data_IF_342377651619
#
_entry.id   IF_342377651619
#
_cell.length_a   1.000
_cell.length_b   1.000
_cell.length_c   1.000
_cell.angle_alpha   90.00
_cell.angle_beta   90.00
_cell.angle_gamma   90.00
#
_symmetry.space_group_name_H-M   'P 1'
#
loop_
_entity.id
_entity.type
_entity.pdbx_description
1 polymer ?
#
# COMPACT_ATOMS: atom_id res chain seq x y z
N UNK A 1 -11.09 -4.59 4.66
CA UNK A 1 -10.09 -3.23 4.44
C UNK A 1 -9.65 -3.16 6.37
N UNK A 2 -10.64 -3.06 7.43
CA UNK A 2 -10.32 -2.63 8.64
C UNK A 2 -9.47 -3.75 9.48
N UNK A 3 -9.82 -5.15 9.22
CA UNK A 3 -9.26 -5.93 10.16
C UNK A 3 -7.78 -6.13 9.53
N UNK A 4 -7.54 -6.14 7.87
CA UNK A 4 -6.72 -6.06 7.43
C UNK A 4 -5.10 -4.82 7.62
N UNK A 5 -5.91 -3.33 8.30
CA UNK A 5 -5.45 -2.33 8.54
C UNK A 5 -4.95 -2.50 10.00
N UNK A 6 -6.14 -3.20 10.94
CA UNK A 6 -5.23 -3.43 12.13
C UNK A 6 -4.27 -4.28 12.32
N UNK A 7 -4.55 -5.89 11.15
CA UNK A 7 -2.83 -6.43 11.38
C UNK A 7 -1.78 -5.67 10.83
N UNK A 8 -1.63 -4.78 9.98
CA UNK A 8 -1.00 -4.21 9.48
C UNK A 8 -0.11 -2.88 11.11
N UNK A 9 -1.01 -2.48 11.54
CA UNK A 9 -0.61 -2.27 12.58
C UNK A 9 0.22 -2.82 13.33
N UNK A 10 -0.05 -4.28 13.82
CA UNK A 10 0.86 -5.07 14.52
C UNK A 10 1.91 -6.10 13.65
N UNK A 11 2.02 -5.85 12.70
CA UNK A 11 3.16 -6.26 11.83
C UNK A 11 3.11 -5.45 10.44
N UNK A 12 4.00 -4.13 10.78
CA UNK A 12 4.22 -3.20 9.54
C UNK A 12 4.96 -3.96 8.53
N UNK A 13 5.70 -4.94 8.39
CA UNK A 13 6.51 -5.15 7.56
C UNK A 13 5.82 -6.40 7.04
N UNK A 14 4.62 -6.87 7.30
CA UNK A 14 3.96 -8.24 6.72
C UNK A 14 3.45 -7.67 5.11
N UNK A 15 3.81 -6.49 4.50
CA UNK A 15 3.46 -6.20 2.88
C UNK A 15 4.63 -6.76 2.24
N UNK A 16 4.35 -6.42 0.87
CA UNK A 16 5.21 -7.21 -0.56
C UNK A 16 6.17 -5.77 -0.50
N UNK A 17 7.31 -5.31 -0.99
CA UNK A 17 8.38 -4.61 -0.85
C UNK A 17 7.88 -4.47 -3.19
N UNK A 18 7.64 -2.94 -2.77
CA UNK A 18 7.30 -2.65 -4.29
C UNK A 18 8.48 -1.15 -4.82
N UNK A 19 9.72 -1.67 -4.81
CA UNK A 19 10.53 -0.51 -5.25
C UNK A 19 10.32 -0.97 -6.75
N UNK A 20 9.87 -1.29 -7.73
CA UNK A 20 9.33 -0.72 -8.80
C UNK A 20 8.46 0.29 -8.51
N UNK A 21 7.42 0.51 -8.24
CA UNK A 21 7.22 1.89 -8.27
C UNK A 21 8.23 3.20 -7.19
N UNK A 22 8.42 2.95 -6.10
CA UNK A 22 9.60 3.80 -4.91
C UNK A 22 10.00 2.90 -3.84
N UNK A 23 11.26 3.87 -4.10
CA UNK A 23 11.86 2.86 -2.98
C UNK A 23 10.95 2.97 -1.45
N UNK A 24 11.22 1.97 -0.52
CA UNK A 24 10.78 1.95 0.80
C UNK A 24 9.32 2.09 0.22
N UNK A 25 8.37 1.75 -0.47
CA UNK A 25 6.51 1.18 -0.64
C UNK A 25 6.60 -0.03 -0.52
N UNK A 26 5.79 -0.11 -0.02
CA UNK A 26 5.08 -2.03 0.28
C UNK A 26 3.83 -1.96 0.07
N UNK A 27 3.29 -2.93 -0.39
CA UNK A 27 2.02 -3.28 -0.53
C UNK A 27 1.26 -4.26 -0.01
N UNK A 28 0.01 -3.72 0.30
CA UNK A 28 -1.13 -4.99 0.82
C UNK A 28 -2.30 -5.39 0.05
N UNK A 29 -2.87 -6.28 -0.22
CA UNK A 29 -4.50 -6.28 -0.81
C UNK A 29 -5.14 -7.30 0.33
N UNK A 30 -6.65 -6.21 0.02
CA UNK A 30 -7.52 -6.79 1.26
C UNK A 30 -8.99 -6.84 0.09
N UNK A 31 -9.10 -7.81 -0.23
CA UNK A 31 -10.24 -8.03 -1.47
C UNK A 31 -9.31 -7.85 -2.85
N UNK A 32 -10.64 -6.85 -3.63
CA UNK A 32 -10.81 -6.23 -4.55
C UNK A 32 -9.79 -5.14 -4.28
N UNK A 33 -8.82 -4.78 -2.85
CA UNK A 33 -8.97 -3.48 -3.09
C UNK A 33 -6.63 -3.76 -3.00
N UNK A 34 -6.17 -2.50 -3.46
CA UNK A 34 -4.56 -2.82 -3.00
C UNK A 34 -4.22 -1.55 -2.16
N UNK A 35 -3.26 -1.42 -1.13
CA UNK A 35 -3.32 -0.46 -0.20
C UNK A 35 -1.81 -0.24 -0.24
N UNK A 36 -1.23 1.09 -0.90
CA UNK A 36 -0.15 1.49 -0.85
C UNK A 36 0.37 2.00 0.45
N UNK A 37 1.28 1.61 0.59
CA UNK A 37 1.84 2.46 2.58
C UNK A 37 3.68 2.37 2.37
N UNK A 38 3.83 3.02 3.37
CA UNK A 38 5.33 2.79 3.66
C UNK A 38 5.33 3.49 5.52
N UNK A 39 6.59 2.53 6.00
CA UNK A 39 7.61 2.83 7.64
C UNK A 39 8.03 4.57 7.56
N UNK A 40 7.66 5.25 8.14
CA UNK A 40 8.33 6.35 8.37
C UNK A 40 8.05 6.19 10.14
N UNK A 41 9.23 6.71 10.89
CA UNK A 41 9.40 6.81 12.41
C UNK A 41 8.61 6.10 13.06
N UNK A 42 8.92 4.92 12.15
CA UNK A 42 7.90 3.87 13.46
C UNK A 42 6.32 3.33 13.16
N UNK A 43 5.87 4.63 12.55
CA UNK A 43 4.65 4.73 11.50
C UNK A 43 4.07 4.33 10.59
N UNK A 44 3.03 3.39 10.17
CA UNK A 44 2.36 3.07 8.90
C UNK A 44 1.51 3.95 8.15
N UNK A 45 1.90 4.81 7.14
CA UNK A 45 1.90 6.07 5.99
C UNK A 45 1.11 4.96 5.01
N UNK A 46 -0.25 5.39 5.46
CA UNK A 46 -1.20 4.91 4.22
C UNK A 46 -1.16 6.16 2.90
N UNK A 47 -0.73 5.64 1.84
CA UNK A 47 -0.14 6.22 0.85
C UNK A 47 -1.42 6.63 -0.28
N UNK A 48 -1.58 5.38 -1.07
CA UNK A 48 -2.80 5.39 -1.44
C UNK A 48 -3.53 3.86 -1.12
N UNK A 49 -4.86 3.83 -1.44
CA UNK A 49 -6.26 2.88 -1.69
C UNK A 49 -6.66 2.70 -3.24
N UNK A 50 -6.26 1.93 -3.98
CA UNK A 50 -6.60 1.64 -5.30
C UNK A 50 -7.56 0.53 -5.61
N UNK A 51 -8.85 0.49 -6.34
CA UNK A 51 -9.47 -0.31 -6.63
C UNK A 51 -8.61 -1.49 -7.54
N UNK A 52 -8.43 -2.80 -7.63
CA UNK A 52 -7.54 -3.63 -8.11
C UNK A 52 -7.84 -3.76 -9.71
N UNK A 53 -9.49 -4.04 -9.67
CA UNK A 53 -10.10 -3.13 -11.00
C UNK A 53 -9.94 -2.43 -12.10
N UNK A 54 -8.96 -1.05 -11.29
CA UNK A 54 -8.85 -0.31 -12.20
C UNK A 54 -7.81 -0.38 -13.44
N UNK A 55 -7.72 0.09 -14.51
CA UNK A 55 -6.59 -0.21 -15.23
C UNK A 55 -5.43 1.72 -14.86
N UNK A 56 -4.33 1.28 -14.24
CA UNK A 56 -3.75 2.33 -13.17
C UNK A 56 -3.02 2.40 -14.78
N UNK A 57 -2.23 3.70 -15.31
CA UNK A 57 -0.95 3.82 -16.25
C UNK A 57 -0.51 5.21 -15.23
N UNK A 58 0.90 5.12 -15.58
CA UNK A 58 1.51 6.10 -15.33
C UNK A 58 1.76 7.46 -15.55
N UNK A 59 0.30 7.83 -16.04
CA UNK A 59 0.40 8.85 -16.91
C UNK A 59 0.34 9.68 -16.11
N UNK A 60 1.03 10.95 -15.23
CA UNK A 60 0.74 12.40 -15.19
C UNK A 60 -0.05 13.27 -15.43
N UNK A 61 -1.03 13.09 -15.22
CA UNK A 61 -2.33 14.65 -16.06
C UNK A 61 -1.90 15.83 -15.26
N UNK A 62 -1.14 16.51 -15.89
CA UNK A 62 -0.93 17.77 -15.86
C UNK A 62 -1.63 18.95 -15.67
#
# INVERSE_FOLDING_TARGET
>A
MEARWQHLARHPYSGVARDDIAPGIEHLVSGEYLTLYRLTGGTVQIIRVLHGRRNISSQVVV
#
